data_IF_142605021530
#
_entry.id   IF_142605021530
#
_cell.length_a   1.000
_cell.length_b   1.000
_cell.length_c   1.000
_cell.angle_alpha   90.00
_cell.angle_beta   90.00
_cell.angle_gamma   90.00
#
_symmetry.space_group_name_H-M   'P 1'
#
loop_
_entity.id
_entity.type
_entity.pdbx_description
1 polymer ?
#
# COMPACT_ATOMS: atom_id res chain seq x y z
N UNK A 1 -13.42 40.83 -1.82
CA UNK A 1 -14.68 40.48 -0.75
C UNK A 1 -14.92 40.94 0.66
N UNK A 2 -15.77 41.33 1.02
CA UNK A 2 -15.79 41.56 2.75
C UNK A 2 -15.20 40.70 3.51
N UNK A 3 -14.91 41.16 4.67
CA UNK A 3 -14.25 40.74 5.47
C UNK A 3 -15.06 39.41 5.98
N UNK A 4 -14.64 38.86 6.85
CA UNK A 4 -15.70 37.36 7.49
C UNK A 4 -16.37 36.57 6.30
N UNK A 5 -16.35 36.54 4.97
CA UNK A 5 -17.10 36.20 4.27
C UNK A 5 -16.81 35.04 3.10
N UNK A 6 -15.33 34.16 4.04
CA UNK A 6 -14.81 33.70 3.03
C UNK A 6 -15.46 31.70 3.00
N UNK A 7 -16.12 31.75 3.95
CA UNK A 7 -16.83 30.42 4.19
C UNK A 7 -18.21 30.44 3.50
N UNK A 8 -18.96 31.30 2.74
CA UNK A 8 -19.68 32.04 2.09
C UNK A 8 -19.54 31.99 0.10
N UNK A 9 -18.51 32.60 0.46
CA UNK A 9 -18.07 33.46 -1.22
C UNK A 9 -16.87 32.49 -1.74
N UNK A 10 -15.88 31.66 -1.04
CA UNK A 10 -14.66 31.36 -1.76
C UNK A 10 -15.07 29.87 -2.07
N UNK A 11 -15.29 28.98 -3.13
CA UNK A 11 -15.52 27.97 -3.65
C UNK A 11 -14.47 26.78 -3.06
N UNK A 12 -13.36 27.03 -2.72
CA UNK A 12 -12.43 26.34 -2.16
C UNK A 12 -13.10 26.35 -0.91
N UNK A 13 -13.38 26.90 0.10
CA UNK A 13 -13.87 26.62 1.78
C UNK A 13 -15.24 26.43 1.32
N UNK A 14 -16.14 26.40 0.74
CA UNK A 14 -17.36 26.22 0.46
C UNK A 14 -17.38 24.40 0.19
N UNK A 15 -16.69 24.21 -0.52
CA UNK A 15 -16.76 22.63 -1.55
C UNK A 15 -15.86 22.15 -1.32
N UNK A 16 -14.46 22.70 -1.39
CA UNK A 16 -13.53 21.85 -2.02
C UNK A 16 -12.60 21.16 -0.82
N UNK A 17 -12.01 22.03 0.28
CA UNK A 17 -11.60 21.80 1.24
C UNK A 17 -12.07 21.03 2.78
N UNK A 18 -13.20 21.07 2.40
CA UNK A 18 -13.77 19.88 3.44
C UNK A 18 -14.08 18.72 2.96
N UNK A 19 -14.24 18.47 1.69
CA UNK A 19 -14.18 17.21 1.03
C UNK A 19 -12.47 16.44 1.17
N UNK A 20 -11.62 17.29 0.81
CA UNK A 20 -10.04 17.06 0.69
C UNK A 20 -9.76 16.82 2.05
N UNK A 21 -10.14 17.15 3.01
CA UNK A 21 -9.69 16.99 4.73
C UNK A 21 -10.09 15.33 5.07
N UNK A 22 -11.30 15.52 4.83
CA UNK A 22 -12.05 13.81 4.45
C UNK A 22 -11.25 13.02 4.08
N UNK A 23 -11.01 12.96 2.76
CA UNK A 23 -10.36 12.20 2.03
C UNK A 23 -8.71 12.10 2.73
N UNK A 24 -8.27 12.88 2.47
CA UNK A 24 -6.73 13.16 3.13
C UNK A 24 -7.03 11.93 4.29
N UNK A 25 -7.73 12.12 5.34
CA UNK A 25 -7.71 11.66 6.72
C UNK A 25 -7.99 10.01 6.49
N UNK A 26 -8.60 9.38 5.15
CA UNK A 26 -8.75 8.20 5.05
C UNK A 26 -7.61 8.00 4.74
N UNK A 27 -6.91 8.42 3.55
CA UNK A 27 -5.62 7.85 3.64
C UNK A 27 -4.86 7.97 4.94
N UNK A 28 -4.72 8.99 5.71
CA UNK A 28 -3.62 8.91 6.49
C UNK A 28 -4.30 7.53 7.58
N UNK A 29 -5.46 7.07 8.00
CA UNK A 29 -6.01 6.28 8.50
C UNK A 29 -5.29 4.62 7.49
N UNK A 30 -5.35 4.79 6.48
CA UNK A 30 -4.97 3.94 5.44
C UNK A 30 -3.24 3.33 5.80
N UNK A 31 -2.36 4.29 6.28
CA UNK A 31 -1.04 4.57 6.37
C UNK A 31 -1.11 4.42 7.83
N UNK A 32 -1.89 4.48 9.33
CA UNK A 32 -1.60 4.27 10.39
C UNK A 32 -1.95 2.48 10.37
N UNK A 33 -3.23 2.39 9.66
CA UNK A 33 -3.41 0.60 9.63
C UNK A 33 -2.20 -0.27 9.05
N UNK A 34 -1.43 0.41 8.27
CA UNK A 34 -0.07 -0.28 7.78
C UNK A 34 0.94 0.36 9.38
N UNK A 35 0.70 0.82 10.28
CA UNK A 35 2.06 0.95 11.20
C UNK A 35 2.78 1.77 10.94
N UNK A 36 1.96 2.38 9.99
CA UNK A 36 3.03 3.89 9.79
C UNK A 36 2.33 5.24 10.58
N UNK A 37 3.02 5.17 11.48
CA UNK A 37 2.07 6.00 12.87
C UNK A 37 2.60 7.71 12.66
N UNK A 38 4.15 7.74 11.49
CA UNK A 38 4.80 8.92 11.96
C UNK A 38 5.04 8.99 10.11
N UNK A 39 4.32 10.44 9.88
CA UNK A 39 3.78 10.74 8.49
C UNK A 39 5.05 11.80 8.28
N UNK A 40 5.78 11.26 7.72
CA UNK A 40 6.66 12.06 6.54
C UNK A 40 6.64 12.94 4.81
N UNK A 41 7.12 13.54 4.98
CA UNK A 41 7.14 14.07 2.96
C UNK A 41 6.81 13.24 2.42
N UNK A 42 7.78 11.89 2.51
CA UNK A 42 7.44 10.64 1.78
C UNK A 42 6.29 9.62 1.64
N UNK A 43 5.40 9.68 2.69
CA UNK A 43 4.05 9.52 3.38
C UNK A 43 2.63 10.56 2.86
N UNK A 44 3.42 11.85 3.24
CA UNK A 44 1.93 13.39 2.66
C UNK A 44 2.06 13.44 1.51
N UNK A 45 3.46 13.89 0.48
CA UNK A 45 2.80 13.81 -0.57
C UNK A 45 2.31 13.15 -1.54
N UNK A 46 2.52 11.53 -1.33
CA UNK A 46 1.65 10.38 -2.19
C UNK A 46 0.06 10.68 -1.52
N UNK A 47 -0.07 10.89 -0.27
CA UNK A 47 -1.29 10.52 0.83
C UNK A 47 -2.16 11.86 0.08
N UNK A 48 -1.32 12.91 0.03
CA UNK A 48 -2.42 14.30 0.07
C UNK A 48 -2.24 13.84 -1.81
N UNK A 49 -1.50 13.70 -2.81
CA UNK A 49 -1.67 13.88 -4.01
C UNK A 49 -2.90 12.93 -4.34
N UNK A 50 -2.79 11.74 -3.72
CA UNK A 50 -4.34 10.92 -4.11
C UNK A 50 -5.61 11.57 -3.37
N UNK A 51 -5.84 12.12 -1.94
CA UNK A 51 -6.67 13.06 -2.00
C UNK A 51 -7.38 14.39 -2.97
N UNK A 52 -6.21 14.62 -3.54
CA UNK A 52 -6.42 15.43 -4.35
C UNK A 52 -6.78 15.42 -5.58
N UNK A 53 -6.32 14.26 -6.29
CA UNK A 53 -6.64 13.83 -7.97
C UNK A 53 -8.31 12.94 -7.78
N UNK A 54 -8.47 12.77 -6.57
CA UNK A 54 -9.92 12.17 -6.32
C UNK A 54 -10.72 13.16 -6.39
N UNK A 55 -10.89 14.54 -6.41
CA UNK A 55 -11.53 15.51 -5.56
C UNK A 55 -11.27 16.96 -6.65
N UNK A 56 -10.02 17.39 -6.92
CA UNK A 56 -10.17 18.28 -7.76
C UNK A 56 -10.63 17.88 -9.03
N UNK A 57 -12.02 17.17 -9.44
CA UNK A 57 -12.41 17.21 -10.50
C UNK A 57 -13.53 18.13 -11.08
N UNK A 58 -13.57 18.29 -12.39
CA UNK A 58 -14.68 19.56 -12.55
C UNK A 58 -15.96 19.62 -11.77
N UNK A 59 -16.61 18.31 -11.45
CA UNK A 59 -17.86 18.28 -11.23
C UNK A 59 -17.68 18.86 -9.77
N UNK A 60 -16.79 18.62 -8.94
CA UNK A 60 -16.48 18.84 -7.67
C UNK A 60 -16.45 20.85 -7.27
N UNK A 61 -15.53 20.71 -8.56
CA UNK A 61 -15.35 22.56 -8.23
C UNK A 61 -16.45 23.17 -8.99
N UNK A 62 -17.47 22.71 -10.18
CA UNK A 62 -18.34 23.41 -10.25
C UNK A 62 -19.63 23.81 -9.29
N UNK A 63 -19.37 22.25 -8.55
CA UNK A 63 -20.59 22.29 -7.52
C UNK A 63 -20.07 23.10 -6.43
N UNK A 64 -18.82 23.93 -6.00
CA UNK A 64 -17.88 24.52 -4.91
C UNK A 64 -18.69 25.85 -5.82
N UNK A 65 -18.39 26.39 -6.53
CA UNK A 65 -18.87 27.14 -7.51
C UNK A 65 -20.33 27.64 -7.23
N UNK A 66 -21.03 26.88 -7.67
CA UNK A 66 -22.67 26.76 -7.46
C UNK A 66 -23.07 26.87 -6.49
N UNK A 67 -22.24 26.21 -4.98
CA UNK A 67 -22.24 26.50 -3.88
C UNK A 67 -22.17 27.87 -3.02
N UNK A 68 -21.21 28.39 -3.75
CA UNK A 68 -20.75 29.89 -3.51
C UNK A 68 -21.64 30.72 -4.04
N UNK A 69 -22.53 30.34 -4.94
CA UNK A 69 -23.71 30.56 -5.86
C UNK A 69 -22.80 32.12 -6.48
N UNK A 70 -22.25 31.88 -7.05
CA UNK A 70 -21.62 32.25 -8.25
C UNK A 70 -21.41 31.61 -9.69
N UNK A 71 -21.99 30.53 -9.80
CA UNK A 71 -21.90 29.63 -11.22
C UNK A 71 -23.23 29.03 -10.84
N UNK A 72 -24.19 28.94 -11.85
CA UNK A 72 -24.76 30.38 -12.20
C UNK A 72 -24.88 31.44 -10.80
N UNK A 73 -24.74 32.96 -10.97
CA UNK A 73 -24.93 33.67 -10.11
C UNK A 73 -25.97 33.69 -9.12
N UNK A 74 -26.15 33.74 -8.06
CA UNK A 74 -27.35 33.20 -7.31
C UNK A 74 -27.44 33.77 -6.03
N UNK A 75 -27.77 35.13 -5.33
CA UNK A 75 -27.63 35.86 -3.99
C UNK A 75 -27.71 35.09 -3.09
N UNK A 76 -29.44 35.34 -3.72
CA UNK A 76 -30.45 34.60 -2.44
C UNK A 76 -30.13 33.59 -1.68
N UNK A 77 -29.36 32.25 -2.66
CA UNK A 77 -28.54 31.34 -1.67
C UNK A 77 -27.19 31.38 -0.99
N UNK A 78 -27.23 32.44 -0.91
CA UNK A 78 -25.85 32.53 -0.40
C UNK A 78 -26.67 33.62 0.72
N UNK A 79 -27.11 34.76 0.55
CA UNK A 79 -28.12 35.79 1.67
C UNK A 79 -28.80 34.80 2.54
N UNK A 80 -29.37 33.66 2.37
CA UNK A 80 -30.24 32.65 2.75
C UNK A 80 -29.65 32.15 4.04
N UNK A 81 -27.84 31.99 3.79
CA UNK A 81 -27.33 31.06 4.77
C UNK A 81 -26.68 32.31 6.09
N UNK A 82 -27.27 33.32 5.83
CA UNK A 82 -27.07 34.62 6.91
C UNK A 82 -27.81 34.67 7.98
N UNK A 83 -28.92 34.28 7.81
CA UNK A 83 -30.18 33.88 8.47
C UNK A 83 -29.79 33.06 9.46
N UNK A 84 -29.33 32.99 10.71
CA UNK A 84 -28.78 31.90 11.89
C UNK A 84 -30.12 31.24 12.26
N UNK A 85 -31.09 30.31 12.13
CA UNK A 85 -31.72 29.66 13.22
C UNK A 85 -31.33 28.66 13.67
N UNK A 86 -30.32 28.90 14.92
CA UNK A 86 -29.81 28.22 16.25
C UNK A 86 -31.31 26.71 16.37
N UNK A 87 -30.65 25.75 15.50
CA UNK A 87 -31.87 24.78 16.00
C UNK A 87 -30.28 23.58 16.82
N UNK A 88 -31.26 23.54 18.38
CA UNK A 88 -30.72 22.76 19.30
C UNK A 88 -31.08 21.17 18.73
N UNK A 89 -29.92 20.53 18.34
CA UNK A 89 -29.90 19.09 18.34
C UNK A 89 -30.78 18.23 19.26
N UNK A 90 -31.31 17.51 18.87
CA UNK A 90 -32.62 16.62 19.34
C UNK A 90 -31.48 15.36 19.99
N UNK A 91 -31.53 15.12 21.08
CA UNK A 91 -30.87 14.06 21.78
C UNK A 91 -30.94 12.90 21.24
N UNK A 92 -29.78 11.92 20.57
CA UNK A 92 -30.49 10.75 20.44
C UNK A 92 -30.80 9.87 20.94
N UNK A 93 -31.53 9.34 20.38
CA UNK A 93 -32.65 8.03 21.26
C UNK A 93 -31.55 6.91 21.69
N UNK A 94 -31.59 6.27 22.27
CA UNK A 94 -30.58 5.19 23.00
C UNK A 94 -30.50 4.20 22.06
N UNK A 95 -29.27 3.87 21.50
CA UNK A 95 -29.02 2.69 20.82
C UNK A 95 -28.80 1.32 21.60
N UNK A 96 -30.18 0.54 21.24
CA UNK A 96 -30.25 -0.75 22.02
C UNK A 96 -28.72 -1.50 21.76
N UNK A 97 -28.54 -1.68 22.71
CA UNK A 97 -27.42 -2.46 22.74
C UNK A 97 -27.38 -3.63 22.11
N UNK A 98 -26.78 -3.90 20.69
CA UNK A 98 -26.64 -5.41 19.96
C UNK A 98 -25.79 -6.13 21.31
N UNK A 99 -26.46 -7.33 21.89
CA UNK A 99 -25.81 -8.41 21.99
C UNK A 99 -25.17 -8.89 21.25
N UNK A 100 -23.38 -8.62 21.15
CA UNK A 100 -22.82 -9.61 20.58
C UNK A 100 -22.12 -10.58 21.05
N UNK A 101 -22.66 -11.43 20.97
CA UNK A 101 -22.00 -13.08 21.14
C UNK A 101 -21.71 -13.69 19.73
N UNK A 102 -20.76 -13.31 18.78
CA UNK A 102 -19.96 -14.32 17.94
C UNK A 102 -19.03 -14.90 19.12
N UNK A 103 -19.68 -16.70 19.32
CA UNK A 103 -18.54 -17.20 20.00
C UNK A 103 -17.88 -17.79 19.29
N UNK A 104 -16.55 -16.93 18.53
CA UNK A 104 -15.14 -17.44 17.64
C UNK A 104 -14.54 -18.61 18.59
N UNK A 105 -14.95 -20.25 17.52
CA UNK A 105 -14.19 -21.52 17.76
C UNK A 105 -12.48 -20.65 17.57
N UNK A 106 -11.53 -20.21 18.61
CA UNK A 106 -10.66 -19.85 18.26
C UNK A 106 -9.47 -20.41 18.24
N UNK A 107 -9.61 -21.78 17.94
CA UNK A 107 -8.47 -22.91 17.49
C UNK A 107 -8.58 -24.25 16.46
N UNK A 108 -7.46 -24.99 16.24
CA UNK A 108 -7.80 -25.84 15.56
C UNK A 108 -7.81 -26.81 16.20
N UNK A 109 -7.59 -27.36 17.36
CA UNK A 109 -8.31 -28.13 18.21
C UNK A 109 -9.33 -27.96 18.76
N UNK A 110 -9.98 -26.95 19.03
CA UNK A 110 -11.18 -27.15 19.10
C UNK A 110 -12.27 -26.79 17.98
N UNK A 111 -11.71 -26.67 16.58
CA UNK A 111 -12.58 -27.51 15.66
C UNK A 111 -12.77 -29.04 15.68
N UNK A 112 -11.36 -29.61 15.92
CA UNK A 112 -11.16 -30.94 15.77
C UNK A 112 -11.93 -31.75 16.94
N UNK A 113 -12.09 -31.04 18.34
CA UNK A 113 -12.88 -31.55 19.29
C UNK A 113 -14.48 -31.13 18.85
N UNK A 114 -15.07 -30.16 18.04
CA UNK A 114 -16.18 -30.46 17.69
C UNK A 114 -16.57 -31.49 16.71
N UNK A 115 -15.49 -31.55 15.41
CA UNK A 115 -15.66 -32.56 14.89
C UNK A 115 -16.00 -34.16 14.99
N UNK A 116 -15.17 -34.04 16.29
CA UNK A 116 -15.18 -35.29 16.85
C UNK A 116 -16.70 -35.80 17.84
N UNK A 117 -17.23 -34.44 18.29
CA UNK A 117 -18.45 -34.46 19.30
C UNK A 117 -19.36 -35.11 18.20
N UNK A 118 -19.50 -34.24 16.99
CA UNK A 118 -20.68 -34.55 15.63
C UNK A 118 -21.08 -35.69 15.08
N UNK A 119 -19.50 -35.84 14.89
CA UNK A 119 -19.21 -37.87 14.62
C UNK A 119 -19.67 -38.61 15.78
N UNK A 120 -19.54 -38.60 17.27
CA UNK A 120 -20.10 -39.55 18.22
C UNK A 120 -21.58 -39.41 18.34
N UNK A 121 -21.82 -38.41 17.93
CA UNK A 121 -23.55 -37.95 18.39
C UNK A 121 -24.24 -38.44 16.89
N UNK A 122 -23.47 -38.68 15.54
CA UNK A 122 -24.11 -39.03 14.40
C UNK A 122 -24.01 -40.99 14.70
N UNK A 123 -23.22 -41.30 14.83
CA UNK A 123 -22.96 -42.99 15.72
C UNK A 123 -23.51 -43.57 16.72
N UNK A 124 -24.17 -42.56 17.40
CA UNK A 124 -25.13 -43.16 18.77
C UNK A 124 -26.46 -42.82 18.57
N UNK A 125 -26.83 -42.07 17.00
CA UNK A 125 -28.38 -41.63 16.64
C UNK A 125 -29.02 -42.65 16.06
N UNK A 126 -30.46 -43.16 17.30
CA UNK A 126 -31.21 -44.09 17.26
C UNK A 126 -32.59 -43.67 16.97
N UNK A 127 -32.89 -42.58 16.26
CA UNK A 127 -33.90 -42.49 15.71
C UNK A 127 -35.01 -41.36 16.39
N UNK A 128 -34.94 -41.04 17.08
CA UNK A 128 -36.29 -39.73 18.19
C UNK A 128 -36.28 -38.76 17.49
N UNK A 129 -34.98 -37.80 17.03
CA UNK A 129 -34.86 -36.77 16.41
C UNK A 129 -33.20 -35.89 15.68
N UNK A 130 -33.23 -35.35 14.52
CA UNK A 130 -31.81 -35.31 14.09
C UNK A 130 -31.56 -33.90 14.37
N UNK A 131 -32.35 -33.17 14.98
CA UNK A 131 -31.77 -31.64 15.29
C UNK A 131 -30.91 -30.86 16.22
N UNK A 132 -30.61 -32.25 16.95
CA UNK A 132 -28.92 -32.11 17.73
C UNK A 132 -27.65 -32.07 17.07
N UNK A 133 -27.86 -33.07 16.17
CA UNK A 133 -27.26 -33.06 15.09
C UNK A 133 -26.85 -31.98 13.73
N UNK A 134 -28.09 -31.43 13.54
CA UNK A 134 -28.11 -30.46 12.43
C UNK A 134 -27.68 -29.00 12.87
N UNK A 135 -28.14 -28.91 13.89
CA UNK A 135 -27.35 -27.77 15.19
C UNK A 135 -26.00 -27.64 15.17
N UNK A 136 -25.43 -28.71 15.62
CA UNK A 136 -23.89 -29.34 15.39
C UNK A 136 -23.12 -29.12 14.58
N UNK A 137 -23.42 -29.61 13.47
CA UNK A 137 -23.32 -29.31 11.74
C UNK A 137 -23.27 -27.27 11.60
N UNK A 138 -24.65 -26.85 11.72
CA UNK A 138 -24.37 -25.10 11.67
C UNK A 138 -23.63 -24.93 12.39
N UNK A 139 -23.03 -25.42 13.95
CA UNK A 139 -22.66 -24.45 14.04
C UNK A 139 -20.37 -24.74 13.86
N UNK A 140 -20.54 -26.09 13.37
CA UNK A 140 -19.67 -25.95 12.62
C UNK A 140 -19.18 -25.23 11.31
N UNK A 141 -20.07 -25.07 10.49
CA UNK A 141 -19.97 -24.37 9.25
C UNK A 141 -20.08 -23.08 9.74
N UNK A 142 -20.44 -22.29 10.40
CA UNK A 142 -20.55 -20.96 10.87
C UNK A 142 -18.86 -20.75 11.23
N UNK A 143 -18.15 -21.33 12.07
CA UNK A 143 -17.03 -21.60 12.94
C UNK A 143 -15.96 -21.82 11.59
N UNK A 144 -16.16 -22.36 10.30
CA UNK A 144 -15.72 -22.65 9.17
C UNK A 144 -15.79 -20.83 8.47
N UNK A 145 -16.53 -20.34 8.08
CA UNK A 145 -16.70 -19.23 7.83
C UNK A 145 -16.06 -18.07 8.47
N UNK A 146 -16.29 -17.83 9.49
CA UNK A 146 -15.93 -17.20 10.38
C UNK A 146 -14.18 -17.40 9.89
N UNK A 147 -13.27 -18.30 9.89
CA UNK A 147 -12.06 -19.00 9.85
C UNK A 147 -11.62 -18.82 8.72
N UNK A 148 -12.35 -18.83 7.80
CA UNK A 148 -12.18 -18.97 6.05
C UNK A 148 -12.20 -17.05 5.86
N UNK A 149 -12.54 -16.18 6.56
CA UNK A 149 -12.97 -14.96 6.41
C UNK A 149 -11.73 -14.15 7.05
N UNK A 150 -11.78 -14.27 8.15
CA UNK A 150 -10.49 -14.08 9.64
C UNK A 150 -9.22 -14.28 8.90
N UNK A 151 -8.86 -15.87 8.21
CA UNK A 151 -7.98 -16.14 7.24
C UNK A 151 -7.33 -15.42 5.93
N UNK A 152 -8.28 -14.79 5.23
CA UNK A 152 -8.44 -13.61 4.16
C UNK A 152 -7.75 -12.40 4.54
N UNK A 153 -8.58 -11.67 5.88
CA UNK A 153 -7.87 -10.55 6.17
C UNK A 153 -6.51 -10.59 6.75
N UNK A 154 -6.06 -11.96 7.61
CA UNK A 154 -4.64 -12.18 7.90
C UNK A 154 -3.75 -12.02 6.11
N UNK A 155 -4.41 -12.38 5.60
CA UNK A 155 -3.08 -12.48 4.02
C UNK A 155 -3.39 -11.33 3.59
N UNK A 156 -4.48 -10.66 3.66
CA UNK A 156 -4.79 -9.38 3.19
C UNK A 156 -3.47 -8.26 3.76
N UNK A 157 -3.45 -8.36 5.01
CA UNK A 157 -2.73 -7.82 6.07
C UNK A 157 -1.00 -8.16 5.99
N UNK A 158 -0.66 -9.48 6.23
CA UNK A 158 0.41 -9.74 5.86
C UNK A 158 1.16 -9.13 4.38
N UNK A 159 0.35 -8.93 3.47
CA UNK A 159 0.53 -8.93 2.37
C UNK A 159 1.06 -7.43 2.43
N UNK A 160 0.19 -6.32 3.18
CA UNK A 160 0.31 -5.08 3.53
C UNK A 160 1.85 -4.87 3.88
N UNK A 161 1.96 -5.63 5.09
CA UNK A 161 2.88 -5.63 5.69
C UNK A 161 4.54 -6.09 5.33
N UNK A 162 4.50 -6.92 4.36
CA UNK A 162 5.80 -7.44 3.30
C UNK A 162 6.12 -6.02 2.89
N UNK A 163 5.17 -5.60 1.97
CA UNK A 163 5.07 -4.10 1.27
C UNK A 163 6.02 -2.90 1.90
N UNK A 164 5.36 -2.50 3.09
CA UNK A 164 5.37 -2.30 4.40
C UNK A 164 7.62 -2.06 4.52
N UNK A 165 7.51 -3.20 4.88
CA UNK A 165 8.64 -3.24 5.19
C UNK A 165 9.76 -3.82 4.02
N UNK A 166 9.74 -3.96 2.90
CA UNK A 166 10.22 -3.65 1.17
C UNK A 166 10.48 -2.13 1.35
N UNK A 167 9.18 -0.69 1.38
CA UNK A 167 9.37 0.42 1.35
C UNK A 167 10.40 0.54 2.10
N UNK A 168 10.41 0.05 3.67
CA UNK A 168 11.17 0.31 4.78
C UNK A 168 12.40 -0.12 4.54
N UNK A 169 12.81 -1.20 4.47
CA UNK A 169 14.04 -1.28 3.37
C UNK A 169 14.87 -1.06 2.68
N UNK A 170 14.06 -0.56 1.56
CA UNK A 170 14.26 0.35 0.69
C UNK A 170 15.22 1.72 0.66
N UNK A 171 14.26 2.43 2.19
CA UNK A 171 14.48 3.40 2.55
C UNK A 171 16.09 3.56 3.57
N UNK A 172 16.13 2.80 4.78
CA UNK A 172 17.28 2.07 5.08
C UNK A 172 18.53 1.67 4.36
N UNK A 173 18.31 1.36 2.75
CA UNK A 173 19.59 1.14 2.08
C UNK A 173 19.99 2.88 1.46
N UNK A 174 18.99 3.30 1.15
CA UNK A 174 19.01 4.61 0.47
C UNK A 174 19.68 5.64 2.07
N UNK A 175 19.71 5.58 3.10
CA UNK A 175 20.04 6.37 3.85
C UNK A 175 21.27 5.69 4.79
N UNK A 176 21.74 4.52 4.03
CA UNK A 176 23.58 4.30 4.48
C UNK A 176 23.92 4.87 3.38
N UNK A 177 23.43 4.87 2.27
CA UNK A 177 24.45 5.26 1.10
C UNK A 177 24.70 6.66 1.14
N UNK A 178 23.93 7.78 1.62
CA UNK A 178 24.07 9.05 1.94
C UNK A 178 24.89 9.23 3.08
N UNK A 179 25.77 8.65 4.01
CA UNK A 179 26.66 8.74 4.99
C UNK A 179 27.78 8.16 4.63
N UNK A 180 29.07 8.36 3.46
CA UNK A 180 29.84 8.01 3.86
C UNK A 180 30.40 9.40 3.96
N UNK A 181 31.79 9.58 5.27
CA UNK A 181 31.93 10.64 5.99
C UNK A 181 32.05 11.83 5.05
N UNK A 182 31.84 13.54 5.64
CA UNK A 182 32.11 14.57 5.62
C UNK A 182 33.79 14.85 5.72
N UNK A 183 34.25 14.73 4.17
CA UNK A 183 35.27 15.82 4.23
C UNK A 183 34.45 17.09 3.30
N UNK A 184 34.97 18.58 3.81
CA UNK A 184 34.35 19.37 2.61
C UNK A 184 35.21 18.98 1.13
N UNK A 185 33.93 18.51 0.34
CA UNK A 185 34.49 18.55 -0.71
C UNK A 185 34.40 19.65 -1.50
N UNK A 186 36.24 19.81 -1.97
CA UNK A 186 36.34 20.81 -2.48
C UNK A 186 36.38 20.97 -3.97
N UNK A 187 36.17 22.18 -4.64
CA UNK A 187 35.57 21.87 -6.30
C UNK A 187 36.41 20.91 -6.99
N UNK A 188 37.95 21.03 -6.76
CA UNK A 188 38.75 20.53 -7.21
C UNK A 188 38.41 18.40 -7.16
N UNK A 189 38.11 18.00 -5.51
CA UNK A 189 37.79 16.72 -5.47
C UNK A 189 36.85 16.51 -6.19
N UNK A 190 35.68 17.69 -6.62
CA UNK A 190 34.33 17.00 -7.02
C UNK A 190 35.04 16.76 -8.47
N UNK A 191 35.48 17.53 -9.55
CA UNK A 191 36.03 17.07 -10.96
C UNK A 191 36.80 16.13 -11.07
N UNK A 192 37.72 15.75 -9.93
CA UNK A 192 38.19 14.07 -10.13
C UNK A 192 37.58 13.29 -9.65
N UNK A 193 36.25 12.80 -9.03
CA UNK A 193 35.08 12.24 -9.17
C UNK A 193 34.72 12.44 -10.00
N UNK A 194 34.20 12.75 -10.87
CA UNK A 194 33.69 13.00 -12.09
C UNK A 194 34.58 12.37 -13.23
N UNK A 195 35.78 12.79 -13.41
CA UNK A 195 36.68 12.78 -14.46
C UNK A 195 36.96 11.15 -14.27
N UNK A 196 37.50 10.82 -12.96
CA UNK A 196 37.03 9.05 -12.43
C UNK A 196 35.96 8.11 -12.99
N UNK A 197 34.72 8.82 -12.70
CA UNK A 197 33.79 8.06 -13.32
C UNK A 197 33.42 8.24 -14.62
N UNK A 198 33.44 8.96 -15.58
CA UNK A 198 34.25 9.12 -16.67
C UNK A 198 35.27 7.94 -17.88
N UNK A 199 36.27 7.98 -16.90
CA UNK A 199 37.03 7.19 -17.30
C UNK A 199 36.41 5.60 -17.00
N UNK A 200 36.10 5.38 -15.60
CA UNK A 200 35.18 4.45 -15.50
C UNK A 200 34.14 3.78 -16.67
N UNK A 201 33.41 4.56 -16.64
CA UNK A 201 32.11 4.53 -17.94
C UNK A 201 33.03 3.97 -19.34
N UNK A 202 34.01 5.05 -19.58
CA UNK A 202 34.76 4.53 -20.59
C UNK A 202 35.34 3.04 -20.80
N UNK A 203 36.07 2.47 -19.95
CA UNK A 203 36.40 1.23 -19.63
C UNK A 203 35.72 -0.41 -19.30
N UNK A 204 34.29 0.66 -18.95
CA UNK A 204 33.42 -0.43 -19.19
C UNK A 204 32.61 -0.26 -20.37
N UNK A 205 32.83 0.85 -21.02
CA UNK A 205 32.53 0.48 -22.87
C UNK A 205 33.12 -0.19 -23.51
N UNK A 206 34.55 -0.06 -23.41
CA UNK A 206 35.89 -0.69 -24.04
C UNK A 206 36.19 -1.87 -23.48
N UNK A 207 35.73 -2.95 -22.97
CA UNK A 207 36.07 -4.10 -21.89
C UNK A 207 34.49 -5.06 -22.51
N UNK A 208 33.16 -3.92 -22.74
CA UNK A 208 32.34 -4.44 -23.45
C UNK A 208 32.71 -4.73 -25.44
N UNK A 209 33.33 -3.91 -25.52
CA UNK A 209 33.70 -3.90 -26.98
C UNK A 209 34.64 -4.73 -27.35
N UNK A 210 35.52 -4.99 -25.99
CA UNK A 210 37.25 -5.88 -26.44
C UNK A 210 36.66 -7.38 -26.08
N UNK A 211 35.34 -8.10 -25.26
CA UNK A 211 35.05 -8.90 -25.49
C UNK A 211 34.53 -9.35 -26.35
N UNK A 212 34.37 -8.79 -27.70
CA UNK A 212 33.88 -9.11 -28.74
C UNK A 212 34.94 -9.46 -29.75
N UNK A 213 35.75 -8.30 -29.58
CA UNK A 213 36.94 -8.55 -30.45
C UNK A 213 38.31 -10.02 -29.85
N UNK A 214 38.05 -9.89 -28.81
CA UNK A 214 39.00 -11.06 -28.23
C UNK A 214 38.43 -12.14 -28.49
N UNK A 215 36.97 -12.97 -29.32
CA UNK A 215 36.46 -13.83 -29.61
C UNK A 215 37.47 -14.61 -30.72
N UNK A 216 37.71 -13.59 -31.83
CA UNK A 216 38.20 -14.31 -32.89
C UNK A 216 39.99 -15.27 -32.95
N UNK A 217 40.44 -14.07 -32.09
CA UNK A 217 42.07 -14.66 -31.64
C UNK A 217 42.31 -16.40 -30.99
N UNK A 218 41.35 -16.40 -30.35
CA UNK A 218 41.14 -18.23 -29.64
C UNK A 218 41.47 -19.13 -31.06
N UNK A 219 40.35 -18.77 -31.98
CA UNK A 219 39.95 -20.12 -33.28
C UNK A 219 40.98 -20.22 -33.70
N UNK A 220 42.23 -18.97 -33.76
CA UNK A 220 43.66 -19.43 -34.96
C UNK A 220 44.76 -20.06 -33.83
N UNK A 221 44.91 -20.52 -32.78
CA UNK A 221 45.89 -20.44 -31.76
C UNK A 221 45.56 -22.53 -31.95
N UNK A 222 44.15 -22.78 -32.06
CA UNK A 222 43.76 -24.71 -32.13
C UNK A 222 44.37 -25.21 -33.51
N UNK A 223 44.88 -24.58 -34.54
CA UNK A 223 44.65 -25.34 -35.76
C UNK A 223 45.95 -25.85 -36.03
N UNK A 224 47.46 -25.51 -35.39
CA UNK A 224 48.70 -25.42 -35.51
C UNK A 224 49.85 -26.84 -34.75
N UNK A 225 48.59 -27.58 -33.96
CA UNK A 225 48.79 -28.86 -33.14
C UNK A 225 48.26 -29.67 -33.42
N UNK A 226 48.06 -30.37 -34.58
CA UNK A 226 47.49 -32.02 -35.33
C UNK A 226 47.92 -32.07 -36.45
N UNK A 227 49.85 -32.47 -36.71
CA UNK A 227 50.02 -33.48 -37.61
C UNK A 227 51.40 -33.49 -36.97
N UNK A 228 51.98 -34.80 -37.51
CA UNK A 228 53.08 -35.69 -36.91
C UNK A 228 53.87 -35.77 -35.63
N UNK A 229 53.28 -36.65 -34.98
CA UNK A 229 54.20 -37.58 -34.35
C UNK A 229 53.77 -39.42 -34.65
N UNK A 230 54.63 -39.82 -36.00
CA UNK A 230 54.58 -41.14 -36.11
C UNK A 230 56.26 -41.37 -36.53
N UNK A 231 56.87 -42.73 -36.31
CA UNK A 231 57.53 -42.82 -36.45
C UNK A 231 59.12 -42.89 -36.21
N UNK A 232 59.45 -43.03 -35.06
CA UNK A 232 60.86 -43.74 -35.36
C UNK A 232 61.38 -44.93 -33.87
N UNK A 233 60.69 -45.84 -34.41
CA UNK A 233 61.37 -47.47 -33.75
C UNK A 233 62.79 -47.32 -34.50
N UNK A 234 63.75 -47.56 -33.62
CA UNK A 234 65.10 -47.29 -33.47
C UNK A 234 66.13 -49.03 -34.58
N UNK A 235 67.08 -48.80 -34.58
CA UNK A 235 67.99 -49.92 -35.24
C UNK A 235 68.10 -50.08 -36.32
#
# INVERSE_FOLDING_TARGET
MPPHSSHLLQPLDVGCFSPLKRAYSREVESLIRNHINHITKLEFLPAFKAAFDQLFVSANICSAFRGAGLVPLQPEAVLSKLDVQLRTPTPPAALTEALWQACTLGNLRELEAQSTLISDRVRRHKSSSPASIIAAISQLKKGAEIMMLSAELMRDRIASLEKTNEAATKRRQRRKKRIQKRGVLTKGAGEDIIAQREADEQIAYEERQGGERSGVSRQALARCNVVELHAYRGR
#
